data_IF_989535495360
#
_entry.id   IF_989535495360
#
_cell.length_a   1.000
_cell.length_b   1.000
_cell.length_c   1.000
_cell.angle_alpha   90.00
_cell.angle_beta   90.00
_cell.angle_gamma   90.00
#
_symmetry.space_group_name_H-M   'P 1'
#
loop_
_entity.id
_entity.type
_entity.pdbx_description
1 polymer ?
#
# COMPACT_ATOMS: atom_id res chain seq x y z
N UNK A 1 15.79 -3.69 26.76
CA UNK A 1 15.14 -4.56 26.93
C UNK A 1 14.04 -4.72 25.38
N UNK A 2 14.98 -5.37 24.55
CA UNK A 2 14.46 -5.55 23.16
C UNK A 2 13.12 -6.43 23.20
N UNK A 3 12.18 -5.90 23.14
CA UNK A 3 10.79 -6.43 23.00
C UNK A 3 10.55 -6.65 21.28
N UNK A 4 11.77 -7.82 21.58
CA UNK A 4 11.62 -8.25 19.30
C UNK A 4 10.44 -9.18 19.54
N UNK A 5 9.30 -8.55 19.25
CA UNK A 5 8.31 -9.10 18.26
C UNK A 5 8.20 -11.02 18.06
N UNK A 6 7.60 -11.22 19.48
CA UNK A 6 7.66 -12.27 19.79
C UNK A 6 5.72 -12.84 19.22
N UNK A 7 5.61 -11.63 17.90
CA UNK A 7 3.99 -12.14 17.37
C UNK A 7 4.18 -13.69 17.07
N UNK A 8 3.36 -14.65 17.67
CA UNK A 8 2.85 -15.86 16.93
C UNK A 8 2.96 -15.88 15.47
N UNK A 9 3.63 -16.15 14.74
CA UNK A 9 4.02 -16.18 13.08
C UNK A 9 2.95 -16.53 12.33
N UNK A 10 2.03 -17.32 13.06
CA UNK A 10 0.75 -17.73 12.71
C UNK A 10 -0.11 -16.63 12.33
N UNK A 11 -0.18 -15.81 13.23
CA UNK A 11 -1.29 -14.09 13.58
C UNK A 11 -0.55 -13.38 12.19
N UNK A 12 0.62 -12.90 12.19
CA UNK A 12 1.25 -12.46 11.08
C UNK A 12 0.63 -13.13 9.55
N UNK A 13 0.30 -14.50 9.32
CA UNK A 13 0.31 -15.00 8.16
C UNK A 13 -1.08 -15.06 7.70
N UNK A 14 -1.75 -14.72 8.86
CA UNK A 14 -3.16 -14.97 8.64
C UNK A 14 -3.53 -13.39 8.00
N UNK A 15 -3.18 -12.31 8.54
CA UNK A 15 -2.96 -10.92 8.38
C UNK A 15 -2.79 -10.84 6.73
N UNK A 16 -1.21 -10.84 6.47
CA UNK A 16 -0.52 -10.93 5.03
C UNK A 16 -1.78 -12.11 4.05
N UNK A 17 -2.53 -13.18 4.56
CA UNK A 17 -3.56 -13.81 3.67
C UNK A 17 -4.64 -12.70 3.31
N UNK A 18 -4.99 -12.21 4.34
CA UNK A 18 -6.00 -11.30 4.35
C UNK A 18 -6.10 -10.16 2.93
N UNK A 19 -4.68 -9.59 3.52
CA UNK A 19 -4.25 -8.18 2.45
C UNK A 19 -4.24 -9.32 1.03
N UNK A 20 -4.14 -9.97 0.99
CA UNK A 20 -3.33 -10.55 -0.78
C UNK A 20 -4.60 -10.97 -1.06
N UNK A 21 -5.87 -11.31 -0.68
CA UNK A 21 -7.19 -11.66 -0.90
C UNK A 21 -7.92 -10.20 -1.16
N UNK A 22 -7.50 -9.50 -0.49
CA UNK A 22 -8.29 -8.10 -1.07
C UNK A 22 -7.69 -7.78 -1.99
N UNK A 23 -6.33 -7.51 -2.26
CA UNK A 23 -5.34 -7.25 -3.03
C UNK A 23 -5.69 -7.46 -4.56
N UNK A 24 -5.51 -9.24 -4.55
CA UNK A 24 -6.66 -10.33 -5.49
C UNK A 24 -7.84 -10.15 -6.24
N UNK A 25 -8.47 -9.51 -4.98
CA UNK A 25 -10.12 -9.32 -5.53
C UNK A 25 -10.09 -7.54 -6.32
N UNK A 26 -9.16 -6.71 -5.77
CA UNK A 26 -9.21 -5.42 -6.78
C UNK A 26 -8.71 -5.67 -7.86
N UNK A 27 -7.23 -6.44 -7.69
CA UNK A 27 -6.56 -6.72 -9.23
C UNK A 27 -7.45 -7.44 -10.23
N UNK A 28 -8.04 -8.42 -9.83
CA UNK A 28 -9.63 -9.26 -10.83
C UNK A 28 -10.26 -8.05 -11.17
N UNK A 29 -11.22 -7.04 -10.21
CA UNK A 29 -11.64 -5.94 -10.96
C UNK A 29 -11.41 -5.20 -12.15
N UNK A 30 -9.82 -5.17 -12.43
CA UNK A 30 -9.04 -4.51 -13.12
C UNK A 30 -8.65 -5.37 -14.42
N UNK A 31 -8.99 -6.32 -14.35
CA UNK A 31 -8.51 -7.89 -15.25
C UNK A 31 -6.84 -7.81 -15.09
N UNK A 32 -6.34 -7.62 -13.78
CA UNK A 32 -5.05 -7.83 -13.56
C UNK A 32 -4.04 -6.62 -14.04
N UNK A 33 -4.49 -5.76 -14.58
CA UNK A 33 -4.24 -4.27 -15.16
C UNK A 33 -3.81 -3.49 -14.45
N UNK A 34 -2.53 -2.84 -13.67
CA UNK A 34 -1.79 -2.16 -13.01
C UNK A 34 -2.41 -0.66 -13.24
N UNK A 35 -2.68 -0.66 -14.95
CA UNK A 35 -2.62 0.88 -15.45
C UNK A 35 -4.12 0.75 -15.11
N UNK A 36 -4.83 0.29 -15.33
CA UNK A 36 -6.81 0.38 -14.58
C UNK A 36 -6.69 1.11 -13.72
N UNK A 37 -6.39 0.62 -12.53
CA UNK A 37 -6.31 0.05 -11.46
C UNK A 37 -5.50 1.94 -10.87
N UNK A 38 -4.78 2.15 -11.62
CA UNK A 38 -3.92 3.65 -11.51
C UNK A 38 -5.04 4.27 -11.95
N UNK A 39 -5.76 4.54 -13.25
CA UNK A 39 -6.09 5.26 -13.81
C UNK A 39 -7.73 5.68 -13.18
N UNK A 40 -8.40 4.02 -13.09
CA UNK A 40 -9.23 4.64 -11.99
C UNK A 40 -9.33 5.25 -10.18
N UNK A 41 -8.13 4.56 -9.72
CA UNK A 41 -7.51 5.82 -8.45
C UNK A 41 -7.23 6.65 -9.03
N UNK A 42 -6.78 7.82 -9.89
CA UNK A 42 -6.48 9.58 -10.10
C UNK A 42 -7.83 10.29 -10.23
N UNK A 43 -9.01 9.04 -11.03
CA UNK A 43 -10.09 9.94 -10.92
C UNK A 43 -10.77 9.86 -9.92
N UNK A 44 -10.56 9.22 -9.15
CA UNK A 44 -10.88 8.93 -7.59
C UNK A 44 -10.98 10.48 -6.59
N UNK A 45 -9.50 10.60 -7.20
CA UNK A 45 -9.08 11.49 -6.36
C UNK A 45 -9.10 12.77 -6.77
N UNK A 46 -9.51 12.96 -7.79
CA UNK A 46 -9.99 14.37 -8.29
C UNK A 46 -11.74 14.64 -8.33
N UNK A 47 -12.48 13.46 -7.43
CA UNK A 47 -14.03 13.66 -6.54
C UNK A 47 -13.65 13.69 -5.49
N UNK A 48 -12.64 13.12 -4.79
CA UNK A 48 -12.42 13.48 -3.23
C UNK A 48 -10.85 13.75 -2.97
N UNK A 49 -10.73 15.31 -3.16
CA UNK A 49 -9.53 16.11 -2.81
C UNK A 49 -9.14 15.52 -0.88
N UNK A 50 -9.96 16.25 -0.87
CA UNK A 50 -10.10 16.35 0.72
C UNK A 50 -9.59 15.13 1.51
N UNK A 51 -9.02 13.99 0.71
CA UNK A 51 -8.88 12.60 1.29
C UNK A 51 -7.69 12.07 1.23
N UNK A 52 -7.03 12.60 0.16
CA UNK A 52 -5.34 12.76 -0.24
C UNK A 52 -4.75 13.24 0.89
N UNK A 53 -3.37 11.80 1.05
CA UNK A 53 -2.49 12.53 1.90
C UNK A 53 -1.25 13.37 1.56
N UNK A 54 -1.04 14.14 1.92
CA UNK A 54 0.07 14.85 1.64
C UNK A 54 0.90 13.75 1.39
N UNK A 55 2.00 13.79 0.17
CA UNK A 55 3.00 13.35 0.13
C UNK A 55 4.32 13.68 1.13
N UNK A 56 4.58 12.83 1.63
CA UNK A 56 6.04 13.42 2.83
C UNK A 56 6.99 13.67 2.30
N UNK A 57 7.40 15.43 3.10
CA UNK A 57 8.55 15.89 2.15
C UNK A 57 9.28 15.48 2.03
N UNK A 58 10.35 15.60 0.11
CA UNK A 58 11.18 14.81 0.14
C UNK A 58 12.24 15.00 0.89
N UNK A 59 12.71 14.76 2.36
CA UNK A 59 13.51 14.73 2.79
C UNK A 59 13.79 13.61 3.10
N UNK A 60 15.25 13.11 2.46
CA UNK A 60 15.91 12.15 1.68
C UNK A 60 16.35 11.66 0.64
N UNK A 61 16.04 12.26 -0.57
CA UNK A 61 16.43 11.81 -1.84
C UNK A 61 17.48 12.39 -1.43
N UNK A 62 18.83 11.80 -0.59
CA UNK A 62 20.22 12.20 -0.92
C UNK A 62 20.73 12.20 0.23
N UNK A 63 21.08 10.63 0.82
CA UNK A 63 21.80 10.31 1.59
C UNK A 63 22.60 8.89 0.55
N UNK A 64 23.12 8.93 -0.03
CA UNK A 64 24.15 8.58 -0.66
C UNK A 64 25.60 8.60 -0.40
N UNK A 65 26.55 8.88 0.54
CA UNK A 65 27.58 9.15 1.02
C UNK A 65 28.79 8.03 0.10
N UNK A 66 29.12 8.57 -1.45
CA UNK A 66 30.52 7.67 -1.32
C UNK A 66 31.08 7.78 -0.32
#
# INVERSE_FOLDING_TARGET
MSQDLDMPVDQGEEEIAAIREVRHRISEQFGHDPYRLVAHLMELQKEHPEKLVPAPEAETAGKATE
#
